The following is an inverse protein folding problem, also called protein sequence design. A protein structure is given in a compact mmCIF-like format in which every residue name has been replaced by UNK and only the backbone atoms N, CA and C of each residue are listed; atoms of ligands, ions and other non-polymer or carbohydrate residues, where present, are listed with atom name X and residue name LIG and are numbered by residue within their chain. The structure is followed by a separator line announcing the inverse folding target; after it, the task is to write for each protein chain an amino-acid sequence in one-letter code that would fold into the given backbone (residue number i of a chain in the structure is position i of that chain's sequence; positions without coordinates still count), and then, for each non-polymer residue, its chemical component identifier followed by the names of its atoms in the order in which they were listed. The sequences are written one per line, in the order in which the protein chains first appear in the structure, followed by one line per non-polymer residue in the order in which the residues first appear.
data_IF_200507081458
#
_entry.id   IF_200507081458
#
_cell.length_a   1.000
_cell.length_b   1.000
_cell.length_c   1.000
_cell.angle_alpha   90.00
_cell.angle_beta   90.00
_cell.angle_gamma   90.00
#
_symmetry.space_group_name_H-M   'P 1'
#
loop_
_entity.id
_entity.type
_entity.pdbx_description
1 polymer ?
#
# COMPACT_ATOMS: atom_id res chain seq x y z
N UNK A 1 -25.36 3.75 -23.57
CA UNK A 1 -23.91 4.27 -24.12
C UNK A 1 -23.62 4.96 -25.21
N UNK A 2 -24.17 4.54 -26.12
CA UNK A 2 -23.83 5.26 -27.55
C UNK A 2 -25.05 5.48 -28.05
N UNK A 3 -24.92 7.26 -28.22
CA UNK A 3 -26.32 8.11 -28.69
C UNK A 3 -26.15 7.66 -30.86
N UNK A 4 -27.05 8.67 -30.57
CA UNK A 4 -27.91 8.32 -32.28
C UNK A 4 -27.15 8.77 -33.17
N UNK A 5 -26.19 9.95 -32.87
CA UNK A 5 -25.52 10.63 -33.51
C UNK A 5 -23.97 9.93 -34.20
N UNK A 6 -24.31 9.87 -35.58
CA UNK A 6 -22.88 9.15 -35.98
C UNK A 6 -22.32 10.09 -36.99
N UNK A 7 -21.57 10.72 -37.38
CA UNK A 7 -21.04 12.00 -38.37
C UNK A 7 -19.94 10.68 -39.35
N UNK A 8 -20.20 9.91 -40.53
CA UNK A 8 -19.65 9.42 -41.57
C UNK A 8 -18.40 10.18 -42.44
N UNK A 9 -16.97 9.76 -42.05
CA UNK A 9 -16.46 10.65 -42.95
C UNK A 9 -15.95 10.06 -44.07
N UNK A 10 -16.41 8.81 -44.29
CA UNK A 10 -16.70 7.51 -45.52
C UNK A 10 -17.01 6.38 -45.01
N UNK A 11 -17.03 5.49 -45.99
CA UNK A 11 -18.00 4.40 -45.63
C UNK A 11 -17.22 3.28 -45.16
N UNK A 12 -16.03 3.22 -44.74
CA UNK A 12 -15.04 2.66 -43.69
C UNK A 12 -14.68 3.14 -42.82
N UNK A 13 -15.31 4.26 -42.31
CA UNK A 13 -14.47 5.35 -41.03
C UNK A 13 -15.71 6.26 -40.80
N UNK A 14 -16.02 6.58 -39.98
CA UNK A 14 -17.33 7.13 -38.90
C UNK A 14 -16.58 7.34 -37.75
N UNK A 15 -17.11 8.55 -36.92
CA UNK A 15 -17.48 8.84 -35.66
C UNK A 15 -18.31 8.83 -34.94
N UNK A 16 -18.79 7.99 -34.06
CA UNK A 16 -19.89 7.87 -33.05
C UNK A 16 -20.14 8.60 -31.96
N UNK A 17 -21.07 9.61 -31.64
CA UNK A 17 -21.17 10.25 -29.68
C UNK A 17 -21.26 8.84 -28.84
N UNK A 18 -20.50 9.30 -28.00
CA UNK A 18 -20.99 7.98 -26.59
C UNK A 18 -20.88 9.38 -25.65
N UNK A 19 -21.52 8.75 -24.28
CA UNK A 19 -21.58 9.22 -23.25
C UNK A 19 -20.12 9.55 -22.70
N UNK A 20 -18.63 9.54 -23.41
CA UNK A 20 -17.48 9.83 -22.90
C UNK A 20 -16.92 10.46 -24.24
N UNK A 21 -18.08 10.39 -24.99
CA UNK A 21 -17.43 11.94 -26.35
C UNK A 21 -17.64 11.10 -27.66
N UNK A 22 -16.61 11.95 -28.34
CA UNK A 22 -17.10 10.88 -29.89
C UNK A 22 -15.79 10.11 -30.38
N UNK A 23 -16.39 8.78 -30.88
CA UNK A 23 -15.75 7.85 -30.61
C UNK A 23 -14.62 7.65 -32.06
N UNK A 24 -14.07 7.32 -32.86
CA UNK A 24 -13.91 6.98 -33.98
C UNK A 24 -13.99 5.63 -34.11
N UNK A 25 -14.48 5.27 -35.37
CA UNK A 25 -14.46 3.39 -35.66
C UNK A 25 -14.70 3.36 -37.10
N UNK A 26 -13.91 2.34 -37.45
CA UNK A 26 -13.76 2.00 -38.86
C UNK A 26 -12.74 0.92 -38.90
N UNK A 27 -12.76 0.27 -40.12
CA UNK A 27 -11.51 -1.01 -40.54
C UNK A 27 -10.20 -0.81 -41.11
N UNK A 28 -9.45 -1.02 -40.29
CA UNK A 28 -8.02 -0.79 -40.86
C UNK A 28 -7.95 -1.77 -41.80
N UNK A 29 -7.86 -1.18 -43.08
CA UNK A 29 -6.91 -1.65 -44.18
C UNK A 29 -5.63 -2.16 -43.94
N UNK A 30 -5.01 -3.51 -44.00
CA UNK A 30 -3.96 -4.09 -44.08
C UNK A 30 -3.08 -3.78 -45.16
N UNK A 31 -2.47 -2.31 -45.24
CA UNK A 31 -1.50 -2.31 -45.97
C UNK A 31 0.10 -2.41 -45.75
N UNK A 32 0.57 -2.31 -46.06
CA UNK A 32 2.01 -2.92 -45.30
C UNK A 32 2.51 -1.29 -44.28
N UNK A 33 2.62 -1.23 -43.31
CA UNK A 33 3.12 -0.55 -42.44
C UNK A 33 4.15 -0.81 -41.93
N UNK A 34 4.96 0.03 -41.87
CA UNK A 34 6.57 -0.20 -40.93
C UNK A 34 5.83 -0.25 -39.68
N UNK A 35 6.37 -1.41 -38.73
CA UNK A 35 5.99 -1.62 -37.23
C UNK A 35 6.73 0.21 -35.98
N UNK A 36 6.41 1.09 -36.76
CA UNK A 36 5.85 2.32 -35.82
C UNK A 36 5.35 1.97 -34.38
N UNK A 37 5.12 1.79 -33.58
CA UNK A 37 4.60 1.66 -32.03
C UNK A 37 4.55 3.33 -32.00
N UNK A 38 2.64 3.64 -32.12
CA UNK A 38 2.45 4.96 -31.68
C UNK A 38 2.76 4.79 -30.51
N UNK A 39 3.10 5.54 -29.71
CA UNK A 39 2.89 5.60 -28.31
C UNK A 39 2.10 7.10 -28.23
N UNK A 40 0.40 6.79 -27.57
CA UNK A 40 0.16 8.02 -27.58
C UNK A 40 0.20 8.52 -26.47
N UNK A 41 0.95 9.97 -25.98
CA UNK A 41 1.38 10.33 -25.49
C UNK A 41 0.11 11.41 -24.62
N UNK A 42 -0.39 10.98 -23.74
CA UNK A 42 -1.42 11.88 -22.88
C UNK A 42 -0.71 12.72 -21.73
N UNK A 43 -0.92 14.15 -21.63
CA UNK A 43 0.13 14.65 -21.03
C UNK A 43 -1.55 15.29 -19.94
N UNK A 44 -1.17 14.77 -18.79
CA UNK A 44 -2.54 15.06 -17.53
C UNK A 44 -1.77 15.35 -16.07
N UNK A 45 -2.30 17.10 -16.07
CA UNK A 45 -2.00 17.39 -15.00
C UNK A 45 -2.08 17.47 -13.46
N UNK A 46 -3.22 16.29 -13.67
CA UNK A 46 -3.34 15.22 -12.01
C UNK A 46 -3.94 14.19 -12.13
N UNK A 47 -2.15 13.85 -12.28
CA UNK A 47 -1.49 12.55 -12.08
C UNK A 47 -1.64 11.53 -10.46
N UNK A 48 -2.05 12.44 -9.46
CA UNK A 48 -2.49 11.83 -8.47
C UNK A 48 -3.52 11.43 -8.12
N UNK A 49 -4.60 11.92 -8.83
CA UNK A 49 -6.31 11.56 -8.74
C UNK A 49 -6.21 9.94 -9.60
N UNK A 50 -5.17 9.75 -10.34
CA UNK A 50 -5.70 8.99 -11.88
C UNK A 50 -4.78 7.60 -11.11
N UNK A 51 -3.89 8.00 -10.40
CA UNK A 51 -3.37 6.52 -9.60
C UNK A 51 -4.10 5.96 -8.73
N UNK A 52 -4.66 6.90 -7.85
CA UNK A 52 -5.98 6.69 -6.64
C UNK A 52 -6.53 5.66 -7.04
N UNK A 53 -7.62 5.85 -8.43
CA UNK A 53 -8.52 5.21 -9.17
C UNK A 53 -7.87 4.01 -9.18
N UNK A 54 -6.93 4.27 -10.17
CA UNK A 54 -6.09 2.58 -10.88
C UNK A 54 -6.31 1.64 -9.68
N UNK A 55 -5.81 2.40 -8.36
CA UNK A 55 -5.68 1.89 -7.11
C UNK A 55 -7.07 0.89 -6.59
N UNK A 56 -7.83 1.68 -6.57
CA UNK A 56 -9.71 1.30 -5.89
C UNK A 56 -10.38 0.31 -6.84
N UNK A 57 -9.99 0.02 -7.91
CA UNK A 57 -10.59 -0.72 -8.93
C UNK A 57 -10.16 -2.36 -8.73
N UNK A 58 -8.89 -2.65 -7.51
CA UNK A 58 -8.53 -4.09 -7.64
C UNK A 58 -9.58 -4.84 -6.36
N UNK A 59 -10.86 -4.05 -5.87
CA UNK A 59 -11.75 -4.68 -4.83
C UNK A 59 -12.28 -6.06 -5.91
N UNK A 60 -12.29 -7.13 -5.06
CA UNK A 60 -13.31 -8.01 -6.08
C UNK A 60 -14.55 -8.27 -5.78
N UNK A 61 -15.38 -7.61 -6.91
CA UNK A 61 -16.52 -8.02 -6.93
C UNK A 61 -17.78 -8.19 -6.08
N UNK A 62 -17.65 -6.87 -5.22
CA UNK A 62 -19.11 -7.42 -4.01
C UNK A 62 -20.03 -5.79 -4.29
N UNK A 63 -20.96 -6.03 -5.14
CA UNK A 63 -22.03 -4.97 -4.74
C UNK A 63 -23.25 -5.19 -4.84
N UNK A 64 -24.16 -4.87 -3.44
CA UNK A 64 -25.67 -5.11 -2.83
C UNK A 64 -26.23 -4.09 -3.57
N UNK A 65 -26.81 -4.61 -4.01
CA UNK A 65 -28.17 -3.29 -4.56
C UNK A 65 -29.68 -3.48 -2.89
N UNK A 66 -30.22 -2.30 -3.34
CA UNK A 66 -31.10 -2.29 -1.64
C UNK A 66 -32.76 -2.22 -2.10
N UNK A 67 -33.01 -2.98 -0.49
CA UNK A 67 -34.62 -3.11 -0.44
C UNK A 67 -34.53 -3.14 1.27
N UNK A 68 -34.93 -1.71 1.94
CA UNK A 68 -35.88 -1.88 3.23
C UNK A 68 -35.36 -1.46 4.77
N UNK A 69 -35.07 -1.10 5.26
CA UNK A 69 -36.16 -0.67 6.84
C UNK A 69 -35.70 1.01 7.73
N UNK A 70 -34.72 1.51 6.85
CA UNK A 70 -34.21 2.24 7.82
C UNK A 70 -34.82 3.92 8.06
N UNK A 71 -35.98 3.77 8.22
CA UNK A 71 -36.66 5.18 8.41
C UNK A 71 -37.32 5.82 9.89
N UNK A 72 -37.38 4.13 10.03
CA UNK A 72 -37.92 3.96 11.81
C UNK A 72 -37.14 4.52 13.09
N UNK A 73 -36.10 3.91 12.65
CA UNK A 73 -34.36 4.09 13.50
C UNK A 73 -33.79 5.53 14.06
N UNK A 74 -34.21 6.19 12.44
CA UNK A 74 -33.38 7.70 12.59
C UNK A 74 -34.39 8.80 13.64
N UNK A 75 -35.60 8.16 13.86
CA UNK A 75 -36.45 9.20 15.32
C UNK A 75 -35.67 8.72 16.56
N UNK A 76 -35.49 7.13 16.54
CA UNK A 76 -34.99 6.80 17.93
C UNK A 76 -33.85 7.45 18.13
N UNK A 77 -32.89 7.23 17.54
CA UNK A 77 -31.18 7.86 17.90
C UNK A 77 -31.87 9.43 18.34
N UNK A 78 -32.33 9.94 17.15
CA UNK A 78 -32.21 11.73 17.41
C UNK A 78 -33.12 11.70 18.41
N UNK A 79 -34.22 11.27 19.21
CA UNK A 79 -34.50 11.99 20.51
C UNK A 79 -34.17 11.08 21.59
N UNK A 80 -33.02 10.24 21.81
CA UNK A 80 -31.44 9.35 22.49
C UNK A 80 -30.42 10.59 22.53
N UNK A 81 -30.26 10.94 21.48
CA UNK A 81 -29.01 11.68 21.61
C UNK A 81 -29.00 13.23 21.38
N UNK A 82 -29.89 14.42 21.54
CA UNK A 82 -30.13 15.00 21.71
C UNK A 82 -29.61 16.27 23.46
N UNK A 83 -28.76 16.86 22.92
CA UNK A 83 -28.05 17.24 24.33
C UNK A 83 -28.18 19.20 24.21
N UNK A 84 -28.63 19.52 25.12
CA UNK A 84 -28.44 21.24 24.85
C UNK A 84 -27.00 21.72 25.55
N UNK A 85 -26.11 21.80 25.10
CA UNK A 85 -24.73 22.07 25.30
C UNK A 85 -24.14 23.39 24.89
N UNK A 86 -23.72 24.59 25.63
CA UNK A 86 -22.88 26.09 25.88
C UNK A 86 -24.33 26.43 24.88
N UNK A 87 -25.52 26.44 24.93
CA UNK A 87 -26.17 27.61 24.35
C UNK A 87 -26.73 27.12 22.74
N UNK A 88 -26.52 26.13 22.41
CA UNK A 88 -26.59 25.15 21.23
C UNK A 88 -27.08 23.54 21.34
N UNK A 89 -28.04 23.18 20.32
CA UNK A 89 -28.62 21.70 20.63
C UNK A 89 -27.21 20.72 20.22
N UNK A 90 -27.04 20.18 20.55
CA UNK A 90 -25.95 19.14 20.40
C UNK A 90 -26.13 17.97 19.87
N UNK A 91 -26.71 17.66 18.43
CA UNK A 91 -26.90 16.33 18.18
C UNK A 91 -26.47 15.07 17.67
N UNK A 92 -26.68 14.18 17.45
CA UNK A 92 -25.68 13.31 17.12
C UNK A 92 -26.56 12.82 15.87
N UNK A 93 -25.33 12.61 14.50
CA UNK A 93 -25.84 11.88 13.31
C UNK A 93 -26.65 10.22 13.18
N UNK A 94 -27.85 10.32 12.65
CA UNK A 94 -28.67 8.99 13.14
C UNK A 94 -28.32 7.99 12.06
N UNK A 95 -27.03 7.26 12.61
CA UNK A 95 -26.71 6.57 11.14
C UNK A 95 -27.30 5.56 11.34
N UNK A 96 -27.68 4.48 10.39
CA UNK A 96 -28.25 3.11 9.76
C UNK A 96 -27.76 2.40 11.05
N UNK A 97 -26.05 2.36 10.43
CA UNK A 97 -24.89 1.36 11.31
C UNK A 97 -24.10 2.20 12.12
N UNK A 98 -22.94 1.60 12.14
CA UNK A 98 -21.93 2.70 12.92
C UNK A 98 -21.44 3.11 12.09
N UNK A 99 -21.05 4.73 12.68
CA UNK A 99 -20.07 5.68 11.61
C UNK A 99 -18.91 5.39 10.71
N UNK A 100 -18.48 3.85 11.34
CA UNK A 100 -17.13 3.26 10.83
C UNK A 100 -17.36 2.48 9.41
N UNK A 101 -18.62 2.40 9.17
CA UNK A 101 -19.37 1.86 8.20
C UNK A 101 -19.45 3.05 6.64
N UNK A 102 -18.96 4.33 7.00
CA UNK A 102 -19.01 5.15 5.76
C UNK A 102 -17.86 5.13 4.87
N UNK A 103 -18.45 4.72 3.34
CA UNK A 103 -17.32 5.13 2.29
C UNK A 103 -17.09 6.69 2.57
N UNK A 104 -15.70 7.22 2.40
CA UNK A 104 -14.97 7.87 1.62
C UNK A 104 -15.89 9.04 0.68
N UNK A 105 -15.90 10.46 0.97
CA UNK A 105 -16.38 10.71 -0.12
C UNK A 105 -15.30 12.07 -0.77
N UNK A 106 -14.32 12.52 -0.21
CA UNK A 106 -12.88 13.28 -0.29
C UNK A 106 -12.70 13.15 -2.46
N UNK A 107 -13.17 12.23 -2.60
CA UNK A 107 -12.99 12.31 -4.44
C UNK A 107 -14.42 13.34 -4.87
N UNK A 108 -15.37 13.19 -4.09
CA UNK A 108 -16.65 14.27 -4.73
C UNK A 108 -16.41 15.33 -4.16
N UNK A 109 -16.13 15.49 -2.61
CA UNK A 109 -16.10 17.11 -2.42
C UNK A 109 -15.49 17.59 -3.43
N UNK A 110 -13.82 17.49 -3.18
CA UNK A 110 -12.88 17.89 -4.28
C UNK A 110 -13.51 18.09 -5.71
N UNK A 111 -13.95 17.32 -6.70
CA UNK A 111 -14.59 17.62 -7.46
C UNK A 111 -15.98 18.66 -7.62
N UNK A 112 -16.54 18.89 -6.24
CA UNK A 112 -17.28 19.85 -6.01
C UNK A 112 -16.67 21.00 -6.24
N UNK A 113 -15.64 21.31 -4.76
CA UNK A 113 -14.40 22.42 -4.56
C UNK A 113 -14.00 22.73 -6.10
N UNK A 114 -13.52 22.03 -6.86
CA UNK A 114 -12.71 22.61 -8.07
C UNK A 114 -13.73 23.47 -9.30
N UNK A 115 -15.30 22.28 -9.27
CA UNK A 115 -16.14 23.06 -10.04
C UNK A 115 -16.92 24.57 -9.85
N UNK A 116 -16.39 24.57 -8.34
CA UNK A 116 -17.05 25.92 -7.38
C UNK A 116 -15.97 26.55 -8.12
N UNK A 117 -14.79 26.41 -7.64
CA UNK A 117 -13.47 27.53 -8.33
C UNK A 117 -13.64 27.64 -9.63
N UNK A 118 -13.87 26.64 -10.72
CA UNK A 118 -14.33 27.33 -12.02
C UNK A 118 -15.14 28.66 -12.36
N UNK A 119 -16.26 28.23 -11.06
CA UNK A 119 -17.79 29.31 -10.64
C UNK A 119 -16.94 30.60 -10.66
N UNK A 120 -16.12 30.49 -9.85
CA UNK A 120 -15.73 31.70 -9.17
C UNK A 120 -14.79 32.47 -9.84
N UNK A 121 -13.85 31.68 -10.74
CA UNK A 121 -13.10 32.38 -11.86
C UNK A 121 -14.16 32.97 -12.92
N UNK A 122 -15.32 32.54 -13.10
CA UNK A 122 -16.07 33.09 -14.06
C UNK A 122 -17.19 34.07 -12.94
N UNK A 123 -17.25 33.99 -12.23
CA UNK A 123 -17.94 35.13 -11.02
C UNK A 123 -17.27 35.63 -9.91
N UNK A 124 -16.64 36.62 -9.88
CA UNK A 124 -16.14 37.35 -8.37
C UNK A 124 -16.43 37.62 -7.77
N UNK A 125 -17.82 37.94 -7.57
CA UNK A 125 -18.41 38.65 -6.81
C UNK A 125 -19.01 37.41 -6.01
N UNK A 126 -19.72 36.34 -6.24
CA UNK A 126 -19.98 34.80 -5.64
C UNK A 126 -18.76 34.44 -4.98
N UNK A 127 -17.05 34.57 -5.41
CA UNK A 127 -16.36 34.27 -4.81
C UNK A 127 -15.85 34.95 -3.58
N UNK A 128 -16.08 36.23 -3.28
CA UNK A 128 -16.17 37.25 -2.61
C UNK A 128 -17.17 36.99 -1.73
N UNK A 129 -18.44 36.79 -1.57
CA UNK A 129 -19.33 36.23 -0.74
C UNK A 129 -18.88 34.92 -0.48
N UNK A 130 -18.58 34.25 -0.94
CA UNK A 130 -18.11 32.68 -0.50
C UNK A 130 -16.89 32.81 0.30
N UNK A 131 -16.33 33.81 0.20
CA UNK A 131 -14.65 33.94 1.02
C UNK A 131 -15.18 34.73 2.52
N UNK A 132 -16.25 35.71 2.18
CA UNK A 132 -16.62 36.50 3.21
C UNK A 132 -17.08 35.27 4.66
N UNK A 133 -18.00 34.63 3.74
CA UNK A 133 -19.06 33.42 4.46
C UNK A 133 -17.81 32.52 5.53
N UNK A 134 -17.29 31.91 4.58
CA UNK A 134 -15.92 30.88 5.37
C UNK A 134 -15.28 31.51 6.16
N UNK A 135 -14.47 32.74 6.22
CA UNK A 135 -13.87 33.82 7.03
C UNK A 135 -14.77 33.87 8.19
N UNK A 136 -16.07 33.76 7.95
CA UNK A 136 -17.05 34.22 9.26
C UNK A 136 -17.13 32.98 9.82
N UNK A 137 -17.39 31.91 9.63
CA UNK A 137 -17.81 30.50 10.34
C UNK A 137 -16.27 30.13 10.35
N UNK A 138 -15.14 30.56 10.10
CA UNK A 138 -13.90 30.10 10.53
C UNK A 138 -13.34 31.08 12.17
N UNK A 139 -13.96 32.15 11.87
CA UNK A 139 -14.06 33.24 12.89
C UNK A 139 -14.86 32.88 14.21
N UNK A 140 -16.43 32.38 13.89
CA UNK A 140 -17.94 32.12 14.81
C UNK A 140 -17.31 30.23 15.17
N UNK A 141 -16.36 29.84 14.98
CA UNK A 141 -15.95 28.84 15.25
C UNK A 141 -16.81 27.60 15.05
N UNK A 142 -17.27 27.76 13.52
CA UNK A 142 -18.07 26.68 12.77
C UNK A 142 -17.54 25.67 12.09
N UNK A 143 -15.97 25.91 11.62
CA UNK A 143 -15.25 25.13 10.48
C UNK A 143 -13.93 25.02 10.98
N UNK A 144 -13.19 24.23 10.98
CA UNK A 144 -11.51 24.29 10.77
C UNK A 144 -10.58 23.59 9.62
N UNK A 145 -9.10 23.59 9.92
CA UNK A 145 -8.30 22.91 8.81
C UNK A 145 -7.38 22.20 9.22
N UNK A 146 -7.12 21.10 7.89
CA UNK A 146 -6.21 19.77 8.31
C UNK A 146 -5.04 19.58 6.93
N UNK A 147 -3.80 18.76 7.34
CA UNK A 147 -2.43 18.64 6.76
C UNK A 147 -2.78 17.34 6.09
N UNK A 148 -1.97 17.00 5.13
CA UNK A 148 -2.00 15.75 4.43
C UNK A 148 0.03 15.35 4.49
N UNK A 149 0.34 14.21 4.97
CA UNK A 149 1.83 13.40 4.61
C UNK A 149 2.26 12.74 3.46
N UNK A 150 3.35 13.62 2.69
CA UNK A 150 4.13 12.03 1.71
C UNK A 150 5.73 11.86 1.88
N UNK A 151 5.83 10.75 2.06
CA UNK A 151 7.10 10.29 2.69
C UNK A 151 8.39 10.55 1.11
N UNK A 152 9.65 11.46 1.43
CA UNK A 152 10.64 11.04 0.59
C UNK A 152 11.29 10.15 0.98
N UNK A 153 12.08 9.47 -0.51
CA UNK A 153 13.26 8.14 -0.27
C UNK A 153 14.34 8.74 0.30
N UNK A 154 14.76 8.80 0.95
CA UNK A 154 16.33 9.49 1.84
C UNK A 154 17.58 8.34 0.64
N UNK A 155 18.73 8.98 0.63
CA UNK A 155 19.77 8.03 0.18
C UNK A 155 20.89 7.11 1.04
N UNK A 156 20.54 7.95 2.60
CA UNK A 156 20.86 6.97 3.41
C UNK A 156 20.42 6.12 4.10
N UNK A 157 19.74 5.08 3.41
CA UNK A 157 18.67 4.70 4.58
C UNK A 157 18.88 4.14 6.35
N UNK A 158 18.15 3.86 6.78
CA UNK A 158 18.12 3.68 8.10
C UNK A 158 16.65 2.85 8.61
N UNK A 159 17.45 1.28 9.01
CA UNK A 159 15.93 0.13 9.39
C UNK A 159 16.36 -0.20 10.88
N UNK A 160 15.46 -0.51 11.66
CA UNK A 160 15.09 -0.93 12.77
C UNK A 160 13.89 -0.74 13.29
N UNK A 161 14.06 -2.70 14.33
CA UNK A 161 12.64 -2.98 14.75
C UNK A 161 12.53 -2.81 16.70
N UNK A 162 11.06 -2.80 16.59
CA UNK A 162 11.23 -2.53 18.33
C UNK A 162 11.15 -3.69 19.01
N UNK A 163 12.16 -4.25 19.74
CA UNK A 163 12.64 -5.50 20.40
C UNK A 163 10.91 -5.66 21.35
N UNK A 164 10.39 -6.64 20.85
CA UNK A 164 9.02 -7.39 21.64
C UNK A 164 8.24 -6.40 21.24
N UNK A 165 7.89 -5.44 20.85
CA UNK A 165 6.91 -4.17 20.24
C UNK A 165 5.31 -4.15 21.54
N UNK A 166 5.07 -5.15 21.62
CA UNK A 166 4.06 -5.18 22.06
C UNK A 166 3.97 -5.35 23.22
N UNK A 167 5.00 -6.81 23.86
CA UNK A 167 5.21 -6.75 25.07
C UNK A 167 5.68 -5.45 25.86
N UNK A 168 6.01 -4.95 25.16
CA UNK A 168 6.70 -3.41 25.99
C UNK A 168 5.13 -2.83 27.03
N UNK A 169 3.89 -2.70 26.19
CA UNK A 169 2.91 -1.97 26.78
C UNK A 169 1.75 -3.30 28.03
N UNK A 170 2.00 -2.85 29.10
CA UNK A 170 0.94 -3.96 30.08
C UNK A 170 -0.34 -3.17 29.65
N UNK A 171 -1.26 -4.34 30.21
CA UNK A 171 -2.58 -4.31 29.94
C UNK A 171 -3.08 -3.38 31.94
N UNK A 172 -3.93 -2.75 31.64
CA UNK A 172 -5.11 -2.16 32.60
C UNK A 172 -5.21 -3.77 33.98
N UNK A 173 -5.48 -3.51 34.91
CA UNK A 173 -5.58 -4.89 35.79
C UNK A 173 -7.35 -5.31 35.59
N UNK A 174 -7.84 -4.38 35.21
CA UNK A 174 -9.72 -4.52 34.94
C UNK A 174 -9.64 -5.52 33.62
N UNK A 175 -8.49 -5.10 32.70
CA UNK A 175 -8.73 -5.75 31.45
C UNK A 175 -8.19 -7.26 31.01
N UNK A 176 -6.77 -7.56 31.91
CA UNK A 176 -6.57 -9.00 31.49
C UNK A 176 -7.11 -10.19 32.11
N UNK A 177 -8.34 -9.97 32.32
CA UNK A 177 -8.91 -11.35 32.35
C UNK A 177 -9.58 -11.35 30.78
N UNK A 178 -9.95 -10.18 29.97
CA UNK A 178 -10.21 -10.67 28.77
C UNK A 178 -9.55 -11.34 27.95
N UNK A 179 -7.91 -11.35 28.16
CA UNK A 179 -6.60 -12.14 27.90
C UNK A 179 -6.37 -13.34 28.16
N UNK A 180 -7.26 -14.12 28.46
CA UNK A 180 -7.20 -15.72 29.22
C UNK A 180 -6.55 -16.91 28.50
N UNK A 181 -5.99 -17.73 28.59
CA UNK A 181 -5.63 -19.08 27.72
C UNK A 181 -5.55 -19.80 28.52
N UNK A 182 -5.98 -21.36 27.87
CA UNK A 182 -5.59 -22.33 28.74
C UNK A 182 -4.47 -23.03 28.10
N UNK A 183 -3.94 -24.01 29.52
CA UNK A 183 -2.47 -24.70 28.88
C UNK A 183 -2.36 -25.82 29.78
N UNK A 184 -1.85 -26.56 29.55
CA UNK A 184 -1.57 -28.27 29.94
C UNK A 184 -0.03 -28.19 30.19
N UNK A 185 0.53 -28.14 31.31
CA UNK A 185 2.14 -28.96 31.00
C UNK A 185 2.00 -30.71 31.22
N UNK A 186 0.91 -31.33 30.89
CA UNK A 186 1.15 -32.66 30.85
C UNK A 186 1.29 -33.14 28.96
N UNK A 187 1.85 -34.30 28.93
CA UNK A 187 1.82 -34.88 27.62
C UNK A 187 0.73 -35.13 27.05
N UNK A 188 0.30 -34.93 25.70
CA UNK A 188 -0.62 -35.14 25.05
C UNK A 188 -0.47 -37.03 24.96
N UNK A 189 -1.74 -37.50 25.44
CA UNK A 189 -2.30 -38.72 25.56
C UNK A 189 -3.70 -38.98 25.18
N UNK A 190 -3.78 -39.87 24.39
CA UNK A 190 -5.30 -40.32 23.46
C UNK A 190 -6.36 -40.55 24.56
N UNK A 191 -5.69 -41.35 25.67
CA UNK A 191 -6.76 -42.01 26.84
C UNK A 191 -6.68 -41.40 27.66
N UNK A 192 -5.78 -40.17 27.95
CA UNK A 192 -6.44 -38.84 29.23
C UNK A 192 -6.55 -37.62 28.63
N UNK A 193 -7.79 -37.31 29.55
CA UNK A 193 -7.78 -35.39 29.58
C UNK A 193 -6.92 -34.35 29.76
N UNK A 194 -6.25 -33.66 29.43
CA UNK A 194 -4.95 -33.11 30.23
C UNK A 194 -5.53 -32.04 31.10
N UNK A 195 -4.88 -32.19 32.53
CA UNK A 195 -5.15 -31.55 33.66
C UNK A 195 -4.85 -29.50 32.74
N UNK A 196 -6.29 -28.92 32.85
CA UNK A 196 -5.80 -27.71 32.04
C UNK A 196 -5.68 -26.57 33.28
N UNK A 197 -4.90 -25.84 32.98
CA UNK A 197 -4.75 -24.59 33.24
C UNK A 197 -4.94 -23.10 33.12
N UNK A 198 -5.57 -22.54 33.84
CA UNK A 198 -5.96 -20.51 32.82
C UNK A 198 -4.77 -19.59 33.38
N UNK A 199 -4.15 -19.05 32.23
CA UNK A 199 -3.65 -18.51 32.22
C UNK A 199 -4.08 -17.33 31.58
N UNK A 200 -3.40 -15.87 32.02
CA UNK A 200 -4.02 -14.75 31.46
C UNK A 200 -2.48 -13.42 31.19
N UNK A 201 -2.55 -13.47 30.11
CA UNK A 201 -1.63 -11.73 29.50
C UNK A 201 -1.71 -10.71 30.69
N UNK A 202 -0.67 -10.35 31.03
CA UNK A 202 -0.07 -9.19 31.72
C UNK A 202 -0.05 -7.77 30.32
N UNK A 203 0.24 -8.18 29.23
CA UNK A 203 1.01 -7.27 28.51
C UNK A 203 -0.01 -7.37 27.08
N UNK A 204 -0.02 -6.41 26.41
CA UNK A 204 -0.40 -6.70 24.95
C UNK A 204 0.20 -7.52 24.30
N UNK A 205 -0.77 -8.89 23.58
CA UNK A 205 -0.37 -9.69 22.87
C UNK A 205 -0.87 -9.57 21.69
N UNK A 206 -0.53 -10.72 20.61
CA UNK A 206 -0.53 -11.11 19.27
C UNK A 206 -1.51 -12.03 19.35
N UNK A 207 -2.43 -11.26 17.87
CA UNK A 207 -3.20 -11.21 17.24
C UNK A 207 -5.18 -11.06 18.35
N UNK A 208 -4.90 -10.06 18.58
CA UNK A 208 -5.71 -9.43 19.00
C UNK A 208 -5.96 -8.11 17.95
N UNK A 209 -7.03 -7.86 17.38
CA UNK A 209 -7.11 -6.58 16.41
C UNK A 209 -6.55 -5.25 17.02
N UNK A 210 -6.72 -5.19 18.21
CA UNK A 210 -6.26 -3.76 18.82
C UNK A 210 -5.09 -3.69 19.08
N UNK A 211 -4.35 -4.83 19.01
CA UNK A 211 -3.00 -4.29 19.41
C UNK A 211 -2.19 -3.96 18.49
N UNK A 212 -2.33 -3.54 17.28
CA UNK A 212 -1.68 -2.48 16.36
C UNK A 212 -1.59 -1.18 17.02
N UNK A 213 -3.31 -0.95 16.91
CA UNK A 213 -3.62 0.69 17.95
C UNK A 213 -3.24 1.04 18.81
N UNK A 214 -3.33 0.17 19.73
CA UNK A 214 -2.57 0.35 21.03
C UNK A 214 -0.88 0.95 21.00
N UNK A 215 -0.34 0.07 19.99
CA UNK A 215 0.85 0.27 19.99
C UNK A 215 1.32 1.69 19.23
N UNK A 216 0.95 1.63 18.08
CA UNK A 216 1.22 2.66 17.74
C UNK A 216 0.41 4.20 18.44
N UNK A 217 -0.68 4.55 19.05
CA UNK A 217 -0.94 5.38 19.82
C UNK A 217 0.09 5.54 21.03
N UNK A 218 0.30 4.50 21.74
CA UNK A 218 1.74 4.26 22.70
C UNK A 218 2.73 5.32 21.92
N UNK A 219 3.44 4.45 21.00
CA UNK A 219 4.82 5.11 20.26
C UNK A 219 4.65 6.55 20.11
N UNK A 220 3.13 7.14 19.16
CA UNK A 220 3.03 8.72 18.96
C UNK A 220 3.05 9.51 20.24
N UNK A 221 2.14 9.19 21.19
CA UNK A 221 2.09 9.93 22.80
C UNK A 221 3.84 9.45 23.17
N UNK A 222 4.44 8.57 23.39
CA UNK A 222 5.77 8.89 23.67
C UNK A 222 6.82 9.84 23.40
N UNK A 223 6.27 10.09 21.86
CA UNK A 223 7.88 10.65 20.31
C UNK A 223 7.20 12.43 21.04
N UNK A 224 5.64 12.52 21.10
CA UNK A 224 5.28 13.60 20.82
C UNK A 224 5.81 14.59 22.36
N UNK A 225 6.31 13.93 23.35
CA UNK A 225 6.78 14.89 24.70
C UNK A 225 8.20 15.21 24.36
N UNK A 226 9.21 14.76 23.37
CA UNK A 226 10.69 15.09 23.21
C UNK A 226 10.30 15.93 21.95
N UNK A 227 9.34 16.71 21.37
CA UNK A 227 9.00 18.07 20.54
C UNK A 227 9.92 19.24 20.46
N UNK A 228 10.57 19.19 21.87
CA UNK A 228 10.92 20.64 22.37
C UNK A 228 12.17 20.22 21.97
N UNK A 229 12.84 19.38 22.64
CA UNK A 229 13.67 18.45 22.85
C UNK A 229 14.88 18.05 21.28
N UNK A 230 13.83 17.51 20.26
CA UNK A 230 14.18 16.81 19.27
C UNK A 230 12.89 17.22 17.80
N UNK A 231 12.42 18.23 17.77
CA UNK A 231 11.99 18.76 16.84
C UNK A 231 11.48 17.63 15.22
N UNK A 232 12.79 17.90 14.55
CA UNK A 232 13.14 17.43 13.50
C UNK A 232 12.70 15.96 13.58
N UNK A 233 13.19 15.46 14.38
CA UNK A 233 13.08 13.37 14.82
C UNK A 233 12.17 13.23 14.96
N UNK A 234 11.54 13.85 15.98
CA UNK A 234 10.00 13.67 16.08
C UNK A 234 9.01 13.82 14.87
N UNK A 235 9.16 14.40 14.44
CA UNK A 235 8.61 15.07 13.05
C UNK A 235 8.81 13.78 12.31
N UNK A 236 9.79 13.23 12.27
CA UNK A 236 10.29 11.94 11.48
C UNK A 236 9.83 11.02 11.97
N UNK A 237 10.30 10.38 13.39
CA UNK A 237 9.61 9.38 13.47
C UNK A 237 7.55 9.00 13.80
N UNK A 238 7.25 10.19 13.89
CA UNK A 238 5.69 10.20 13.66
C UNK A 238 5.14 9.70 12.13
N UNK A 239 5.97 9.58 11.37
CA UNK A 239 6.10 9.60 10.07
C UNK A 239 6.55 8.10 9.78
N UNK A 240 7.68 7.97 10.21
CA UNK A 240 8.53 6.96 9.61
C UNK A 240 8.25 5.35 10.34
N UNK A 241 7.20 5.21 11.70
CA UNK A 241 7.53 3.97 12.10
C UNK A 241 5.74 3.37 11.63
N UNK A 242 6.18 2.34 10.95
CA UNK A 242 5.02 1.10 10.80
C UNK A 242 5.03 -0.05 11.75
N UNK A 243 4.01 0.18 12.51
CA UNK A 243 4.07 -0.98 13.19
C UNK A 243 5.22 -1.06 14.68
N UNK A 244 6.01 -1.99 14.32
CA UNK A 244 7.19 -2.23 14.92
C UNK A 244 8.27 -1.97 14.43
N UNK A 245 8.31 -1.59 12.72
CA UNK A 245 9.27 -1.33 11.92
C UNK A 245 9.74 0.18 12.05
N UNK A 246 10.79 0.62 12.69
CA UNK A 246 11.62 1.87 11.91
C UNK A 246 12.02 2.08 10.64
N UNK A 247 11.24 2.62 9.75
CA UNK A 247 12.58 2.70 8.66
C UNK A 247 12.18 4.50 8.11
N UNK A 248 13.67 4.65 7.97
CA UNK A 248 13.52 6.12 8.21
C UNK A 248 15.25 6.39 6.92
N UNK A 249 15.80 7.86 7.07
CA UNK A 249 17.12 7.73 6.58
C UNK A 249 17.85 9.01 6.68
N UNK A 250 18.85 9.63 6.14
CA UNK A 250 18.82 11.00 6.07
C UNK A 250 19.89 11.47 4.66
N UNK A 251 20.09 12.35 4.14
CA UNK A 251 20.55 13.02 2.91
C UNK A 251 21.88 12.58 2.87
N UNK A 252 22.92 12.30 3.99
CA UNK A 252 24.14 12.25 4.56
C UNK A 252 24.45 10.94 5.26
N UNK A 253 25.41 10.61 5.43
CA UNK A 253 26.40 9.78 6.52
C UNK A 253 25.67 10.27 8.30
N UNK A 254 25.82 11.91 8.00
CA UNK A 254 25.60 12.38 9.54
C UNK A 254 24.34 12.61 10.46
N UNK A 255 23.33 13.02 8.90
CA UNK A 255 22.34 13.24 9.17
C UNK A 255 21.12 12.13 9.88
N UNK A 256 22.11 10.56 8.91
CA UNK A 256 21.28 9.33 9.25
C UNK A 256 22.09 8.77 10.78
N UNK A 257 23.19 8.97 11.15
CA UNK A 257 23.87 8.99 12.32
C UNK A 257 22.98 9.82 13.57
N UNK A 258 22.87 11.04 13.40
CA UNK A 258 22.44 11.92 14.24
C UNK A 258 20.58 11.53 14.31
N UNK A 259 20.07 11.09 13.49
CA UNK A 259 18.69 10.54 13.68
C UNK A 259 18.86 9.31 13.89
N UNK A 260 19.51 8.18 14.13
CA UNK A 260 19.75 6.92 14.96
C UNK A 260 19.93 6.78 16.13
N UNK A 261 20.68 8.01 16.40
CA UNK A 261 20.90 8.58 17.99
C UNK A 261 19.57 9.00 18.71
N UNK A 262 19.28 9.61 18.22
CA UNK A 262 18.03 10.48 18.71
C UNK A 262 17.01 9.62 18.86
N UNK A 263 16.38 8.78 17.73
CA UNK A 263 15.73 7.70 17.84
C UNK A 263 16.11 6.86 19.08
N UNK A 264 17.08 6.24 18.59
CA UNK A 264 17.61 5.30 19.95
C UNK A 264 17.51 6.19 21.58
N UNK A 265 17.43 6.86 21.53
CA UNK A 265 17.53 7.79 22.56
C UNK A 265 16.08 7.61 23.64
N UNK A 266 15.66 8.02 22.63
CA UNK A 266 13.87 8.40 22.47
C UNK A 266 13.32 7.61 23.31
N UNK A 267 13.49 6.48 22.18
CA UNK A 267 12.48 5.11 22.69
C UNK A 267 13.12 4.10 23.66
N UNK A 268 14.55 4.46 23.64
CA UNK A 268 15.16 3.67 25.07
C UNK A 268 14.03 4.38 26.40
N UNK A 269 13.49 5.34 26.20
CA UNK A 269 13.09 5.88 27.96
C UNK A 269 12.23 5.55 27.62
N UNK A 270 11.08 4.92 26.64
CA UNK A 270 9.78 4.16 26.54
C UNK A 270 10.17 3.18 27.18
N UNK A 271 11.24 2.27 27.28
CA UNK A 271 11.88 0.84 27.77
C UNK A 271 11.46 -0.11 26.06
N UNK A 272 11.50 0.50 25.28
CA UNK A 272 11.01 0.24 23.79
C UNK A 272 12.50 0.31 22.86
N UNK A 273 13.42 -0.91 22.98
CA UNK A 273 14.95 -1.04 22.64
C UNK A 273 14.74 -0.94 21.07
N UNK A 274 14.85 -0.28 20.27
CA UNK A 274 15.36 -0.46 19.02
C UNK A 274 16.73 -1.19 18.85
N UNK A 275 16.38 -2.12 18.00
CA UNK A 275 17.33 -3.51 17.28
C UNK A 275 17.42 -3.58 15.90
N UNK A 276 18.16 -4.84 15.99
CA UNK A 276 18.55 -5.28 14.23
C UNK A 276 18.64 -3.66 13.10
N UNK A 277 19.70 -2.78 13.92
CA UNK A 277 20.09 -1.91 12.77
C UNK A 277 20.75 -2.24 12.00
N UNK A 278 19.98 -1.34 10.62
CA UNK A 278 21.01 -1.81 9.47
C UNK A 278 20.60 -0.62 8.27
N UNK A 279 21.67 -0.35 7.18
CA UNK A 279 21.87 0.74 6.24
C UNK A 279 22.31 -0.08 5.19
N UNK A 280 22.15 1.02 4.36
CA UNK A 280 22.99 0.34 3.10
C UNK A 280 24.39 1.67 3.20
N UNK A 281 24.84 2.15 4.07
CA UNK A 281 26.09 3.37 4.25
C UNK A 281 26.94 2.24 5.03
N UNK A 282 27.92 1.65 4.59
CA UNK A 282 29.05 0.99 5.42
C UNK A 282 29.75 1.27 6.56
N UNK A 283 30.12 2.94 6.05
CA UNK A 283 30.68 3.69 7.90
C UNK A 283 29.09 3.47 8.55
N UNK A 284 28.24 4.25 8.02
CA UNK A 284 27.37 4.22 9.12
C UNK A 284 27.10 2.60 10.11
N UNK A 285 27.74 1.29 9.31
CA UNK A 285 27.70 -0.06 10.08
C UNK A 285 28.50 0.06 11.01
N UNK A 286 29.25 0.54 10.62
CA UNK A 286 30.68 0.53 11.19
C UNK A 286 30.55 1.18 12.78
N UNK A 287 29.86 2.41 12.42
CA UNK A 287 30.22 3.88 13.68
C UNK A 287 29.09 3.40 14.66
N UNK A 288 27.62 2.20 13.61
CA UNK A 288 27.10 1.65 15.21
C UNK A 288 27.80 0.43 15.86
N UNK A 289 28.34 -0.43 15.00
CA UNK A 289 29.14 -1.47 15.78
C UNK A 289 29.79 -0.62 17.03
N UNK A 290 30.80 0.39 16.67
CA UNK A 290 31.55 1.41 17.31
C UNK A 290 30.73 1.67 19.06
N UNK A 291 29.69 2.22 19.01
CA UNK A 291 28.83 2.75 19.35
C UNK A 291 27.71 1.58 20.00
N UNK A 292 28.20 0.49 19.96
CA UNK A 292 27.62 -0.80 20.66
C UNK A 292 25.67 -0.35 20.65
N UNK A 293 25.53 -0.29 19.52
CA UNK A 293 24.41 -0.69 18.71
C UNK A 293 23.66 -2.42 18.49
N UNK A 294 22.55 -2.51 19.05
CA UNK A 294 22.22 -4.11 18.06
C UNK A 294 22.27 -3.98 16.50
N UNK A 295 23.27 -4.25 16.12
CA UNK A 295 23.01 -4.00 14.62
C UNK A 295 22.82 -5.18 13.70
N UNK A 296 21.68 -5.86 13.06
CA UNK A 296 21.71 -6.78 12.49
C UNK A 296 22.68 -7.69 12.01
N UNK A 297 22.88 -8.80 12.46
CA UNK A 297 24.12 -9.86 12.35
C UNK A 297 24.47 -10.34 10.34
N UNK A 298 25.63 -9.88 10.18
CA UNK A 298 25.49 -9.48 8.51
C UNK A 298 26.27 -11.21 8.30
N UNK A 299 26.39 -11.85 9.18
CA UNK A 299 26.54 -12.92 9.12
C UNK A 299 26.14 -14.37 9.13
N UNK A 300 25.20 -14.80 8.62
CA UNK A 300 25.09 -16.70 8.84
C UNK A 300 23.95 -16.95 7.95
N UNK A 301 23.00 -16.51 6.96
CA UNK A 301 22.72 -16.84 6.09
C UNK A 301 22.99 -16.45 4.39
N UNK A 302 24.42 -17.02 4.51
CA UNK A 302 25.57 -16.98 3.46
C UNK A 302 25.01 -17.69 2.25
N UNK A 303 24.39 -17.64 1.48
CA UNK A 303 24.96 -18.62 0.28
C UNK A 303 24.71 -17.08 -0.53
N UNK A 304 26.16 -16.97 -1.24
CA UNK A 304 26.54 -15.57 -1.73
C UNK A 304 26.80 -14.82 -1.64
N UNK A 305 27.48 -14.46 -0.39
CA UNK A 305 28.01 -12.89 -0.19
C UNK A 305 27.63 -12.17 0.15
N UNK A 306 26.18 -11.87 -0.31
CA UNK A 306 25.25 -10.31 -0.76
C UNK A 306 24.23 -9.95 0.99
N UNK A 307 24.75 -9.04 1.75
CA UNK A 307 23.77 -8.56 2.79
C UNK A 307 22.34 -8.06 2.05
N UNK A 308 21.51 -9.12 2.47
CA UNK A 308 19.95 -9.50 2.80
C UNK A 308 19.62 -9.03 3.50
N UNK A 309 18.41 -7.95 3.98
CA UNK A 309 17.21 -7.95 4.77
C UNK A 309 15.95 -8.01 4.39
N UNK A 310 15.12 -8.34 4.85
CA UNK A 310 13.77 -7.78 4.74
C UNK A 310 13.33 -6.75 5.18
N UNK A 311 12.62 -5.44 4.25
CA UNK A 311 11.95 -4.43 4.56
C UNK A 311 10.73 -4.55 4.30
N UNK A 312 9.55 -4.35 5.03
CA UNK A 312 8.17 -4.69 4.80
C UNK A 312 7.40 -5.78 4.07
N UNK A 313 8.25 -7.15 4.12
CA UNK A 313 8.50 -8.02 3.51
C UNK A 313 9.29 -8.24 2.46
N UNK A 314 9.75 -6.98 1.58
CA UNK A 314 10.93 -7.41 0.35
C UNK A 314 12.03 -7.38 1.07
N UNK A 315 12.92 -8.07 -0.28
CA UNK A 315 14.15 -8.21 0.41
C UNK A 315 15.19 -6.91 -0.26
N UNK A 316 16.06 -6.59 0.75
CA UNK A 316 16.59 -5.21 0.10
C UNK A 316 18.26 -5.85 0.74
N UNK A 317 18.59 -5.63 -0.82
CA UNK A 317 20.67 -6.02 -0.36
C UNK A 317 21.13 -4.39 -0.52
N UNK A 318 21.61 -4.22 1.03
CA UNK A 318 22.13 -2.94 1.07
C UNK A 318 23.15 -2.38 0.66
N UNK A 319 24.34 -3.07 0.72
CA UNK A 319 25.19 -2.70 0.20
C UNK A 319 25.63 -2.11 -1.41
N UNK A 320 24.99 -2.87 -2.12
CA UNK A 320 24.25 -2.33 -3.30
C UNK A 320 23.23 -1.66 -3.78
N UNK A 321 22.56 -1.45 -2.80
CA UNK A 321 20.94 -0.89 -2.78
C UNK A 321 20.11 -0.96 -3.54
N UNK A 322 19.69 -2.33 -4.23
CA UNK A 322 18.88 -2.80 -4.71
C UNK A 322 17.75 -3.59 -4.07
N UNK A 323 16.47 -3.94 -4.37
CA UNK A 323 15.53 -4.86 -3.73
C UNK A 323 15.39 -5.80 -5.07
N UNK A 324 15.50 -6.76 -3.84
CA UNK A 324 15.34 -8.48 -4.92
C UNK A 324 14.20 -8.91 -4.35
N UNK A 325 13.18 -10.04 -5.04
CA UNK A 325 12.47 -10.85 -4.61
C UNK A 325 12.74 -12.19 -3.61
N UNK A 326 12.29 -12.18 -2.72
CA UNK A 326 12.55 -13.44 -2.15
C UNK A 326 11.27 -14.61 -2.38
N UNK A 327 12.45 -15.49 -3.49
CA UNK A 327 11.72 -16.76 -4.04
C UNK A 327 11.98 -17.82 -3.61
N UNK A 328 12.60 -18.07 -2.49
CA UNK A 328 13.48 -19.44 -2.05
C UNK A 328 11.86 -20.23 -2.12
N UNK A 329 11.58 -19.56 -0.93
CA UNK A 329 10.03 -20.54 -0.18
C UNK A 329 9.47 -21.09 -1.30
N UNK A 330 8.81 -19.98 -2.26
CA UNK A 330 7.98 -20.30 -3.36
C UNK A 330 8.81 -21.25 -4.17
N UNK A 331 9.98 -21.17 -4.94
CA UNK A 331 10.86 -22.04 -5.29
C UNK A 331 10.91 -23.71 -4.40
N UNK A 332 11.48 -23.76 -3.61
CA UNK A 332 11.40 -25.08 -2.71
C UNK A 332 9.48 -25.49 -2.84
N UNK A 333 8.72 -24.46 -2.34
CA UNK A 333 7.13 -25.21 -2.81
C UNK A 333 7.16 -25.83 -4.15
N UNK A 334 7.47 -25.10 -5.08
CA UNK A 334 6.95 -25.55 -6.27
C UNK A 334 7.60 -26.68 -6.82
N UNK A 335 8.85 -26.97 -6.35
CA UNK A 335 9.75 -28.41 -6.77
C UNK A 335 8.95 -29.53 -6.14
N UNK A 336 8.07 -29.47 -4.90
CA UNK A 336 6.97 -30.74 -4.82
C UNK A 336 6.46 -30.96 -6.03
N UNK A 337 6.18 -30.25 -7.04
CA UNK A 337 5.60 -30.60 -8.14
C UNK A 337 4.34 -31.19 -8.27
N UNK A 338 3.23 -30.60 -7.69
CA UNK A 338 1.45 -30.88 -7.69
C UNK A 338 0.89 -30.21 -8.76
N UNK A 339 -0.14 -30.81 -9.47
CA UNK A 339 -0.54 -30.26 -10.66
C UNK A 339 -1.93 -30.10 -10.20
N UNK A 340 -2.45 -29.45 -9.16
CA UNK A 340 -3.75 -29.19 -8.72
C UNK A 340 -3.93 -27.52 -8.67
N UNK A 341 -5.08 -27.23 -8.69
CA UNK A 341 -5.37 -25.58 -8.50
C UNK A 341 -5.37 -25.49 -7.16
N UNK A 342 -5.70 -25.96 -5.73
CA UNK A 342 -5.01 -26.02 -4.48
C UNK A 342 -3.35 -24.99 -4.62
N UNK A 343 -3.10 -26.22 -5.15
CA UNK A 343 -1.48 -25.88 -5.31
C UNK A 343 -1.15 -24.95 -6.32
N UNK A 344 -1.53 -24.35 -7.30
CA UNK A 344 -1.72 -23.31 -7.92
C UNK A 344 -1.50 -21.65 -7.03
N UNK A 345 -2.83 -22.18 -6.50
CA UNK A 345 -3.27 -21.07 -5.11
C UNK A 345 -2.28 -20.67 -4.13
N UNK A 346 -2.07 -22.10 -3.46
CA UNK A 346 -0.70 -21.95 -2.33
C UNK A 346 0.31 -21.15 -2.99
N UNK A 347 0.82 -21.65 -4.18
CA UNK A 347 2.02 -21.01 -4.86
C UNK A 347 2.14 -19.50 -5.12
N UNK A 348 0.60 -19.04 -5.55
CA UNK A 348 0.85 -17.27 -6.15
C UNK A 348 0.35 -16.42 -4.65
N UNK A 349 -0.25 -17.63 -3.27
CA UNK A 349 -0.45 -16.54 -2.26
C UNK A 349 0.43 -16.67 -1.49
N UNK A 350 1.87 -17.22 -1.66
CA UNK A 350 3.24 -16.82 -1.23
C UNK A 350 3.88 -15.69 -1.73
N UNK A 351 3.59 -15.23 -3.36
CA UNK A 351 4.01 -14.02 -4.07
C UNK A 351 4.08 -12.72 -3.23
N UNK A 352 5.00 -12.06 -2.09
CA UNK A 352 4.93 -10.84 -1.83
C UNK A 352 5.30 -9.79 -2.78
N UNK A 353 4.43 -9.15 -3.25
CA UNK A 353 4.92 -8.04 -4.46
C UNK A 353 4.24 -6.71 -4.31
N UNK A 354 4.51 -6.23 -3.36
CA UNK A 354 3.36 -4.94 -3.05
C UNK A 354 3.61 -3.58 -3.78
N UNK A 355 4.33 -3.61 -4.56
CA UNK A 355 5.02 -2.65 -5.57
C UNK A 355 4.69 -3.00 -7.07
N UNK A 356 4.10 -4.32 -7.32
CA UNK A 356 4.02 -4.93 -8.08
C UNK A 356 4.80 -4.87 -9.56
N UNK A 357 6.28 -4.74 -8.47
CA UNK A 357 7.25 -5.01 -9.91
C UNK A 357 7.67 -6.02 -10.37
N UNK A 358 7.05 -7.14 -10.50
CA UNK A 358 7.08 -8.41 -11.11
C UNK A 358 5.91 -8.89 -11.96
N UNK A 359 4.85 -7.63 -11.58
CA UNK A 359 3.61 -7.55 -12.44
C UNK A 359 3.70 -8.82 -13.28
N UNK A 360 4.03 -8.15 -14.88
CA UNK A 360 4.67 -8.89 -16.37
C UNK A 360 4.33 -10.74 -15.24
N UNK A 361 5.24 -11.32 -14.74
CA UNK A 361 5.53 -12.52 -14.25
C UNK A 361 4.35 -12.87 -13.40
N UNK A 362 3.53 -12.32 -12.19
CA UNK A 362 2.45 -12.45 -11.22
C UNK A 362 1.29 -12.22 -12.20
N UNK A 363 0.91 -11.68 -13.15
CA UNK A 363 -0.44 -11.54 -14.29
C UNK A 363 -0.67 -12.96 -15.10
N UNK A 364 0.67 -13.80 -15.11
CA UNK A 364 0.40 -14.86 -15.81
C UNK A 364 -0.60 -16.08 -15.08
N UNK A 365 -0.40 -16.04 -14.09
CA UNK A 365 -0.98 -17.36 -13.18
C UNK A 365 -2.05 -16.86 -12.30
N UNK A 366 -1.99 -15.50 -12.39
CA UNK A 366 -3.22 -14.94 -12.12
C UNK A 366 -4.52 -15.04 -13.26
N UNK A 367 -4.25 -15.64 -14.39
CA UNK A 367 -5.03 -15.33 -15.12
C UNK A 367 -5.32 -16.80 -15.64
N UNK A 368 -3.97 -17.66 -15.12
CA UNK A 368 -4.13 -18.96 -15.23
C UNK A 368 -5.16 -19.41 -14.21
N UNK A 369 -5.03 -19.13 -13.29
CA UNK A 369 -6.21 -19.04 -12.26
C UNK A 369 -8.06 -19.03 -12.75
N UNK A 370 -8.01 -17.73 -13.25
CA UNK A 370 -9.26 -17.67 -13.92
C UNK A 370 -9.79 -18.39 -14.66
N UNK A 371 -8.94 -19.41 -15.81
CA UNK A 371 -9.44 -20.15 -17.00
C UNK A 371 -9.52 -21.73 -15.86
N UNK A 372 -8.38 -21.91 -15.07
CA UNK A 372 -9.11 -22.88 -13.96
C UNK A 372 -10.58 -23.00 -13.17
N UNK A 373 -11.06 -21.59 -12.74
CA UNK A 373 -12.38 -20.97 -12.34
C UNK A 373 -13.30 -21.38 -13.54
N UNK A 374 -12.96 -21.02 -14.47
CA UNK A 374 -14.23 -20.71 -16.05
C UNK A 374 -14.03 -22.48 -16.05
N UNK A 375 -13.57 -23.50 -16.29
CA UNK A 375 -13.75 -24.80 -16.45
C UNK A 375 -14.11 -25.73 -15.77
N UNK A 376 -14.14 -24.96 -13.93
CA UNK A 376 -15.05 -25.48 -13.14
C UNK A 376 -14.16 -27.10 -12.81
N UNK A 377 -12.80 -26.85 -12.47
CA UNK A 377 -11.99 -27.51 -12.06
C UNK A 377 -11.60 -27.98 -10.83
N UNK A 378 -12.82 -28.70 -10.04
CA UNK A 378 -12.31 -29.28 -8.60
C UNK A 378 -10.55 -28.99 -7.78
N UNK A 379 -10.72 -28.93 -6.70
CA UNK A 379 -9.73 -28.09 -5.57
C UNK A 379 -8.50 -29.10 -6.00
N UNK A 380 -8.41 -30.39 -6.25
CA UNK A 380 -7.35 -31.59 -5.63
C UNK A 380 -7.66 -32.14 -7.29
N UNK A 381 -8.34 -31.80 -8.20
CA UNK A 381 -7.70 -33.01 -9.48
C UNK A 381 -6.74 -32.68 -10.31
N UNK A 382 -6.18 -33.02 -11.34
CA UNK A 382 -4.91 -32.80 -12.37
C UNK A 382 -5.96 -31.57 -12.72
N UNK A 383 -4.66 -30.88 -13.13
CA UNK A 383 -4.63 -29.81 -14.37
C UNK A 383 -5.14 -29.78 -15.51
N UNK A 384 -5.99 -29.51 -16.32
CA UNK A 384 -5.91 -29.42 -18.02
C UNK A 384 -4.82 -29.27 -18.89
N UNK A 385 -4.50 -30.10 -20.09
CA UNK A 385 -2.71 -30.52 -19.98
C UNK A 385 -2.60 -28.64 -20.55
N UNK A 386 -3.15 -28.52 -21.13
CA UNK A 386 -2.79 -27.01 -21.62
C UNK A 386 -2.73 -25.78 -20.65
N UNK A 387 -3.04 -25.88 -19.13
CA UNK A 387 -2.79 -25.03 -18.07
C UNK A 387 -1.97 -25.80 -17.66
N UNK A 388 -1.46 -27.13 -17.25
CA UNK A 388 -0.28 -27.49 -16.50
C UNK A 388 0.91 -26.94 -17.64
N UNK A 389 0.72 -26.75 -18.85
CA UNK A 389 2.19 -26.73 -20.13
C UNK A 389 2.53 -25.33 -19.13
N UNK A 390 1.39 -24.35 -19.48
CA UNK A 390 2.01 -22.61 -18.95
C UNK A 390 2.34 -22.49 -17.15
N UNK A 391 1.61 -23.53 -16.53
CA UNK A 391 2.21 -23.78 -15.02
C UNK A 391 3.69 -24.26 -15.28
N UNK A 392 4.32 -24.80 -15.92
CA UNK A 392 5.34 -25.67 -15.63
C UNK A 392 6.26 -24.50 -16.17
N UNK A 393 6.21 -23.97 -17.52
CA UNK A 393 6.60 -23.18 -18.16
C UNK A 393 6.66 -21.95 -17.06
N UNK A 394 5.69 -21.14 -16.26
CA UNK A 394 5.79 -20.36 -15.01
C UNK A 394 6.57 -20.57 -14.23
N UNK A 395 6.95 -21.87 -13.89
CA UNK A 395 7.63 -22.61 -12.95
C UNK A 395 9.27 -22.59 -13.10
N UNK A 396 9.34 -23.08 -14.27
CA UNK A 396 10.60 -23.23 -15.04
C UNK A 396 11.67 -21.39 -15.03
N UNK A 397 10.64 -20.40 -15.15
CA UNK A 397 10.90 -19.15 -15.53
C UNK A 397 11.23 -18.67 -13.90
N UNK A 398 10.69 -19.13 -12.65
CA UNK A 398 10.76 -18.34 -11.29
C UNK A 398 12.08 -18.11 -10.83
N UNK A 399 13.37 -19.05 -11.49
CA UNK A 399 14.52 -19.20 -10.78
C UNK A 399 15.16 -17.55 -11.35
N UNK A 400 14.53 -17.51 -12.74
CA UNK A 400 15.45 -16.21 -12.84
C UNK A 400 14.78 -14.47 -12.22
N UNK A 401 13.96 -14.82 -11.26
CA UNK A 401 13.61 -13.82 -10.76
C UNK A 401 14.60 -12.82 -9.58
N UNK A 402 15.43 -14.11 -9.51
CA UNK A 402 15.91 -13.88 -8.62
C UNK A 402 17.47 -13.12 -8.72
N UNK A 403 17.55 -13.14 -10.30
CA UNK A 403 18.87 -11.74 -10.65
C UNK A 403 18.45 -10.67 -11.24
N UNK A 404 16.88 -10.66 -11.01
CA UNK A 404 16.54 -8.98 -10.71
C UNK A 404 16.32 -8.36 -9.86
N UNK A 405 17.50 -7.23 -10.25
CA UNK A 405 18.19 -5.94 -9.31
C UNK A 405 17.12 -5.10 -9.57
N UNK A 406 16.26 -4.17 -8.45
CA UNK A 406 15.51 -3.12 -8.41
C UNK A 406 16.11 -1.93 -7.68
N UNK A 407 16.97 -1.00 -8.37
CA UNK A 407 17.07 0.50 -7.16
C UNK A 407 16.16 0.76 -6.15
N UNK A 408 16.55 0.66 -5.36
CA UNK A 408 15.79 1.10 -4.25
C UNK A 408 15.20 2.56 -4.37
N UNK A 409 16.69 3.11 -4.37
CA UNK A 409 16.70 4.86 -4.32
C UNK A 409 15.77 5.28 -6.11
N UNK A 410 15.11 5.61 -6.06
CA UNK A 410 14.43 6.02 -7.13
C UNK A 410 15.05 7.49 -7.69
N UNK A 411 14.92 8.50 -7.07
CA UNK A 411 15.85 9.29 -7.46
C UNK A 411 17.09 9.51 -7.14
N UNK A 412 18.09 10.09 -8.35
CA UNK A 412 19.76 9.72 -8.37
C UNK A 412 20.33 11.19 -7.55
N UNK A 413 21.08 11.18 -6.74
CA UNK A 413 22.17 12.08 -6.08
C UNK A 413 22.72 13.14 -7.50
N UNK A 414 22.52 12.88 -8.33
CA UNK A 414 23.18 13.50 -9.35
C UNK A 414 22.27 14.39 -10.31
N UNK A 415 20.78 14.29 -9.77
CA UNK A 415 19.74 14.61 -10.64
C UNK A 415 19.78 16.07 -10.92
N UNK A 416 19.50 16.79 -11.50
CA UNK A 416 19.11 18.08 -12.37
C UNK A 416 18.24 18.67 -11.93
N UNK A 417 17.85 19.98 -10.78
CA UNK A 417 16.98 20.37 -9.79
C UNK A 417 15.51 20.07 -10.69
N UNK A 418 15.36 20.61 -12.02
CA UNK A 418 14.17 21.11 -13.01
C UNK A 418 13.64 20.03 -13.41
N UNK A 419 14.22 18.87 -13.79
CA UNK A 419 13.29 17.80 -14.30
C UNK A 419 13.26 16.82 -14.07
N UNK A 420 12.24 16.47 -13.46
CA UNK A 420 11.61 14.97 -13.41
C UNK A 420 10.25 14.40 -13.86
N UNK A 421 9.72 13.66 -14.60
CA UNK A 421 9.00 13.26 -14.95
C UNK A 421 8.45 11.63 -14.83
N UNK A 422 6.85 11.77 -14.57
CA UNK A 422 6.33 10.46 -14.18
C UNK A 422 5.95 10.15 -15.58
N UNK A 423 6.45 8.86 -15.74
CA UNK A 423 5.70 7.94 -17.37
C UNK A 423 4.91 6.94 -16.72
N UNK A 424 3.23 7.10 -17.04
CA UNK A 424 2.78 5.85 -17.18
C UNK A 424 2.26 5.39 -18.08
N UNK A 425 2.88 4.18 -17.94
CA UNK A 425 2.15 3.25 -19.39
C UNK A 425 1.29 2.62 -18.99
N UNK A 426 -0.05 2.02 -19.69
CA UNK A 426 -1.15 1.01 -19.78
C UNK A 426 -1.36 0.80 -20.88
N UNK A 427 -1.77 -0.57 -21.05
CA UNK A 427 -2.27 -2.09 -21.87
C UNK A 427 -3.20 -2.23 -21.44
N UNK A 428 -4.44 -2.62 -22.33
CA UNK A 428 -5.16 -3.50 -21.87
C UNK A 428 -5.38 -5.05 -23.33
N UNK A 429 -5.37 -6.08 -22.77
CA UNK A 429 -5.91 -7.38 -23.85
C UNK A 429 -7.23 -7.75 -23.05
N UNK A 430 -7.77 -9.03 -24.04
CA UNK A 430 -8.72 -9.57 -23.96
C UNK A 430 -8.21 -10.31 -22.60
N UNK A 431 -7.11 -10.63 -21.84
CA UNK A 431 -6.82 -11.62 -21.21
C UNK A 431 -6.60 -10.75 -19.74
N UNK A 432 -6.01 -9.20 -19.58
CA UNK A 432 -5.81 -8.20 -18.57
C UNK A 432 -5.53 -7.36 -19.41
N UNK A 433 -5.33 -5.99 -18.19
CA UNK A 433 -5.21 -5.16 -18.44
C UNK A 433 -4.17 -4.30 -17.21
N UNK A 434 -2.55 -3.74 -17.33
CA UNK A 434 -1.80 -2.97 -16.36
C UNK A 434 -1.38 -1.85 -16.62
N UNK A 435 -0.86 -1.34 -15.80
CA UNK A 435 -0.35 0.19 -16.07
C UNK A 435 0.95 -0.05 -15.31
N UNK A 436 1.97 0.54 -15.70
CA UNK A 436 3.11 0.88 -15.05
C UNK A 436 3.67 1.97 -15.23
N UNK A 437 4.24 2.11 -14.28
CA UNK A 437 5.14 4.00 -13.93
C UNK A 437 6.36 4.01 -13.52
N UNK A 438 6.59 4.42 -14.21
CA UNK A 438 8.39 5.13 -14.34
C UNK A 438 8.59 6.32 -14.01
N UNK A 439 9.68 6.48 -13.42
CA UNK A 439 10.38 7.84 -13.31
C UNK A 439 11.35 7.93 -13.90
N UNK A 440 11.13 8.88 -15.15
CA UNK A 440 12.21 9.37 -16.05
C UNK A 440 13.25 11.00 -15.10
N UNK A 441 14.26 10.88 -15.10
CA UNK A 441 15.07 12.26 -14.41
C UNK A 441 15.95 12.36 -15.26
N UNK A 442 16.14 13.86 -15.81
CA UNK A 442 17.61 14.16 -16.34
C UNK A 442 18.48 14.12 -15.27
N UNK A 443 20.04 13.80 -14.88
CA UNK A 443 20.96 13.69 -14.48
C UNK A 443 22.08 14.06 -15.02
N UNK A 444 23.34 14.68 -14.11
CA UNK A 444 24.53 15.47 -14.85
C UNK A 444 25.55 14.08 -15.69
N UNK A 445 24.95 13.02 -15.62
CA UNK A 445 25.29 11.72 -16.49
C UNK A 445 24.07 11.80 -17.63
N UNK A 446 23.30 12.05 -17.91
CA UNK A 446 21.81 11.63 -18.42
C UNK A 446 20.67 11.53 -18.25
N UNK A 447 19.91 10.83 -19.45
CA UNK A 447 18.33 10.39 -18.43
C UNK A 447 18.60 9.21 -17.64
N UNK A 448 18.08 9.25 -16.97
CA UNK A 448 18.15 8.00 -15.88
C UNK A 448 16.09 7.26 -15.75
N UNK A 449 16.01 6.13 -16.19
CA UNK A 449 14.45 5.78 -16.41
C UNK A 449 14.25 4.72 -15.02
N UNK A 450 13.74 4.86 -13.68
CA UNK A 450 13.21 3.38 -12.87
C UNK A 450 11.64 3.39 -12.95
N UNK A 451 11.72 2.14 -12.72
CA UNK A 451 10.73 1.77 -12.41
C UNK A 451 9.70 2.45 -11.08
N UNK A 452 8.80 2.59 -10.51
CA UNK A 452 8.49 3.07 -9.51
C UNK A 452 7.25 2.17 -9.12
N UNK A 453 6.25 1.38 -9.89
CA UNK A 453 5.46 0.48 -9.34
C UNK A 453 4.55 0.30 -10.69
N UNK A 454 3.94 -0.95 -10.70
CA UNK A 454 2.78 -1.04 -11.65
C UNK A 454 2.01 -1.90 -10.54
N UNK A 455 0.58 -2.49 -11.95
CA UNK A 455 -0.15 -2.68 -11.14
C UNK A 455 -1.28 -3.63 -12.25
N UNK A 456 -1.67 -4.63 -12.37
CA UNK A 456 -2.55 -5.75 -12.97
C UNK A 456 -4.07 -5.98 -12.89
N UNK A 457 -4.88 -6.48 -13.64
CA UNK A 457 -5.81 -7.04 -13.33
C UNK A 457 -6.33 -7.82 -14.34
N UNK A 458 -6.64 -9.11 -14.31
CA UNK A 458 -7.27 -9.89 -15.09
C UNK A 458 -8.68 -9.36 -15.65
N UNK A 459 -8.75 -9.25 -16.61
CA UNK A 459 -10.00 -9.27 -17.60
C UNK A 459 -11.71 -10.03 -16.67
N UNK A 460 -12.29 -8.84 -16.73
CA UNK A 460 -13.78 -9.61 -16.37
C UNK A 460 -14.37 -10.71 -17.74
N UNK A 461 -14.43 -12.05 -17.16
CA UNK A 461 -14.95 -12.49 -17.99
C UNK A 461 -16.38 -12.43 -18.30
N UNK A 462 -16.67 -11.68 -19.75
CA UNK A 462 -17.61 -11.63 -20.31
C UNK A 462 -18.58 -13.09 -20.16
N UNK A 463 -19.76 -12.22 -19.31
CA UNK A 463 -21.04 -13.42 -19.47
C UNK A 463 -21.47 -13.43 -20.99
#
# INVERSE_FOLDING_TARGET
VLKHNTYKVNEEFFFKESQFGWIACGKLQEKEVSKQNQCFLARNDTLQDTLKHFFDLEGLGIRDDPVSNGKDQAMEIFNETVEFKNDRYVIHLPFRKSYDELSDNYSLAKQRCQNLWRRFSHDPELHQQYREIIRDYVEQGIIEEVKDDIKELNKTAVCSDIKQAFLQICLAEEHKDAVRFLWSNEEPCVHKKPKLHVYRFNRVNFGVSSSPFLLTATIRHHIEKYKNDYPDTVQLLDKCFYVDDLISGGKDFEEALQLSRSAKNIMEAAGMDLRKWISNDANLMEQWKKEKFDVYPIDKTVSLGVNTTKVLGLSWVTHEDYLKMDTRSLLEFVYIDKNTKRFILQAVGRIFDPLGLITPFTIRVKYLIQDLWSEKIPWDDPLPPHIEREWKRWCEELPHLENLKIPRLVLDSTLDEDIIELHSFCDASKKAYGAAIYLKSRTRNGISVKPVTSKSRVAPLTV
#
